data_IF_353304382260
#
_entry.id   IF_353304382260
#
_cell.length_a   1.000
_cell.length_b   1.000
_cell.length_c   1.000
_cell.angle_alpha   90.00
_cell.angle_beta   90.00
_cell.angle_gamma   90.00
#
_symmetry.space_group_name_H-M   'P 1'
#
loop_
_entity.id
_entity.type
_entity.pdbx_description
1 polymer ?
#
# COMPACT_ATOMS: atom_id res chain seq x y z
N UNK A 1 -36.58 -15.64 -32.55
CA UNK A 1 -35.58 -16.15 -33.25
C UNK A 1 -34.64 -15.44 -32.79
N UNK A 2 -33.71 -16.04 -31.44
CA UNK A 2 -32.61 -15.92 -30.35
C UNK A 2 -31.20 -15.82 -31.27
N UNK A 3 -30.75 -15.22 -31.98
CA UNK A 3 -29.18 -15.23 -32.69
C UNK A 3 -28.77 -15.74 -31.54
N UNK A 4 -27.97 -17.25 -31.26
CA UNK A 4 -26.88 -17.93 -31.42
C UNK A 4 -25.55 -16.97 -31.76
N UNK A 5 -25.03 -15.95 -30.76
CA UNK A 5 -23.96 -15.26 -30.97
C UNK A 5 -22.81 -16.05 -31.15
N UNK A 6 -22.18 -16.94 -32.63
CA UNK A 6 -21.05 -17.28 -32.30
C UNK A 6 -19.74 -17.17 -30.89
N UNK A 7 -19.62 -15.81 -31.28
CA UNK A 7 -18.86 -15.25 -30.78
C UNK A 7 -18.72 -15.07 -29.16
N UNK A 8 -20.06 -15.21 -28.44
CA UNK A 8 -19.82 -15.45 -27.05
C UNK A 8 -19.66 -17.15 -26.57
N UNK A 9 -19.55 -18.16 -27.24
CA UNK A 9 -19.09 -18.97 -26.74
C UNK A 9 -17.69 -19.54 -26.95
N UNK A 10 -17.50 -18.23 -27.87
CA UNK A 10 -16.16 -18.48 -27.78
C UNK A 10 -14.94 -17.32 -26.79
N UNK A 11 -15.79 -16.48 -26.12
CA UNK A 11 -15.45 -15.63 -24.99
C UNK A 11 -15.52 -16.42 -24.00
N UNK A 12 -16.27 -17.45 -23.98
CA UNK A 12 -16.41 -18.26 -22.24
C UNK A 12 -15.63 -19.40 -22.78
N UNK A 13 -14.76 -20.04 -23.85
CA UNK A 13 -14.36 -21.24 -23.44
C UNK A 13 -12.42 -20.42 -23.59
N UNK A 14 -12.66 -18.73 -24.31
CA UNK A 14 -10.99 -18.34 -23.66
C UNK A 14 -11.11 -17.61 -22.07
N UNK A 15 -12.19 -17.32 -22.00
CA UNK A 15 -12.09 -16.89 -20.42
C UNK A 15 -11.98 -18.56 -19.41
N UNK A 16 -12.21 -19.73 -19.83
CA UNK A 16 -12.08 -20.76 -19.04
C UNK A 16 -10.62 -20.97 -18.99
N UNK A 17 -9.98 -21.09 -20.51
CA UNK A 17 -9.05 -21.68 -20.28
C UNK A 17 -7.51 -20.23 -19.83
N UNK A 18 -7.94 -18.90 -19.99
CA UNK A 18 -7.00 -18.04 -19.12
C UNK A 18 -6.97 -18.26 -17.93
N UNK A 19 -8.30 -18.58 -16.93
CA UNK A 19 -8.77 -18.78 -15.36
C UNK A 19 -7.65 -20.49 -15.32
N UNK A 20 -8.03 -21.39 -15.94
CA UNK A 20 -7.11 -22.54 -15.95
C UNK A 20 -5.55 -22.31 -16.12
N UNK A 21 -4.79 -21.65 -16.97
CA UNK A 21 -3.89 -21.85 -17.27
C UNK A 21 -3.29 -20.52 -16.07
N UNK A 22 -3.97 -19.26 -15.38
CA UNK A 22 -3.42 -18.71 -14.43
C UNK A 22 -3.37 -19.39 -12.86
N UNK A 23 -4.55 -20.51 -13.06
CA UNK A 23 -4.20 -20.97 -11.88
C UNK A 23 -3.57 -22.16 -11.87
N UNK A 24 -3.17 -22.66 -12.64
CA UNK A 24 -1.60 -23.55 -12.94
C UNK A 24 -0.59 -23.03 -12.77
N UNK A 25 -0.35 -21.85 -13.43
CA UNK A 25 0.85 -21.18 -12.97
C UNK A 25 1.27 -20.66 -11.88
N UNK A 26 -0.06 -20.54 -10.97
CA UNK A 26 -0.14 -20.42 -9.07
C UNK A 26 0.39 -21.63 -8.87
N UNK A 27 -0.02 -22.59 -8.84
CA UNK A 27 0.47 -24.18 -8.29
C UNK A 27 1.99 -24.02 -8.49
N UNK A 28 2.13 -23.80 -9.63
CA UNK A 28 4.02 -23.98 -9.90
C UNK A 28 4.78 -23.12 -9.50
N UNK A 29 4.28 -21.77 -9.47
CA UNK A 29 4.84 -20.75 -8.72
C UNK A 29 4.58 -21.03 -6.99
N UNK A 30 3.75 -21.51 -6.19
CA UNK A 30 3.51 -21.86 -5.08
C UNK A 30 4.67 -23.02 -4.62
N UNK A 31 4.59 -24.18 -5.67
CA UNK A 31 5.58 -25.53 -5.34
C UNK A 31 6.78 -25.17 -5.60
N UNK A 32 7.05 -24.30 -7.14
CA UNK A 32 9.04 -23.39 -6.81
C UNK A 32 9.16 -22.77 -5.55
N UNK A 33 8.09 -21.68 -4.58
CA UNK A 33 8.50 -20.97 -3.66
C UNK A 33 8.47 -21.64 -2.57
N UNK A 34 7.16 -23.34 -3.02
CA UNK A 34 7.22 -23.94 -1.11
C UNK A 34 8.36 -23.48 -0.24
N UNK A 35 9.58 -24.23 -0.45
CA UNK A 35 11.07 -23.75 0.97
C UNK A 35 10.64 -22.37 1.70
N UNK A 36 10.71 -21.64 0.83
CA UNK A 36 10.98 -20.36 1.00
C UNK A 36 9.41 -19.65 1.75
N UNK A 37 8.31 -20.58 1.40
CA UNK A 37 7.00 -19.95 1.79
C UNK A 37 6.90 -20.76 3.12
N UNK A 38 7.73 -21.81 3.74
CA UNK A 38 7.51 -22.60 4.60
C UNK A 38 8.43 -21.92 5.45
N UNK A 39 9.47 -21.42 5.56
CA UNK A 39 10.77 -20.52 6.22
C UNK A 39 9.59 -19.36 6.11
N UNK A 40 9.18 -18.42 6.02
CA UNK A 40 7.86 -17.69 6.01
C UNK A 40 7.43 -18.08 6.87
N UNK A 41 6.75 -18.81 6.69
CA UNK A 41 5.23 -19.62 7.54
C UNK A 41 5.54 -19.56 8.85
N UNK A 42 7.10 -19.90 8.87
CA UNK A 42 7.63 -21.04 10.34
C UNK A 42 7.85 -19.61 11.04
N UNK A 43 7.95 -18.57 10.56
CA UNK A 43 8.65 -17.05 11.42
C UNK A 43 7.31 -16.59 11.70
N UNK A 44 6.25 -16.40 10.84
CA UNK A 44 5.09 -16.11 10.93
C UNK A 44 4.50 -16.27 12.29
N UNK A 45 4.91 -17.94 12.50
CA UNK A 45 3.65 -18.85 13.54
C UNK A 45 5.00 -18.75 14.84
N UNK A 46 5.84 -18.67 14.66
CA UNK A 46 6.87 -19.02 15.86
C UNK A 46 7.49 -17.20 16.81
N UNK A 47 7.27 -16.17 15.59
CA UNK A 47 7.76 -14.71 15.78
C UNK A 47 7.05 -13.64 15.89
N UNK A 48 6.30 -13.39 17.29
CA UNK A 48 5.41 -12.54 17.24
C UNK A 48 5.22 -11.21 16.22
N UNK A 49 6.78 -11.00 15.82
CA UNK A 49 7.37 -9.82 15.44
C UNK A 49 6.76 -9.87 14.04
N UNK A 50 6.60 -11.02 13.14
CA UNK A 50 6.17 -11.13 12.10
C UNK A 50 4.73 -11.97 11.83
N UNK A 51 4.22 -12.04 13.10
CA UNK A 51 2.99 -12.17 12.96
C UNK A 51 1.57 -12.21 12.15
N UNK A 52 2.21 -10.61 10.93
CA UNK A 52 1.33 -9.44 10.68
C UNK A 52 1.41 -10.44 9.54
N UNK A 53 2.84 -11.00 8.84
CA UNK A 53 2.73 -11.50 7.59
C UNK A 53 1.76 -12.10 6.70
N UNK A 54 0.67 -12.88 7.76
CA UNK A 54 -0.15 -13.57 7.13
C UNK A 54 -1.67 -12.88 6.55
N UNK A 55 -1.84 -11.52 7.22
CA UNK A 55 -2.56 -10.26 6.67
C UNK A 55 -2.00 -9.34 5.37
N UNK A 56 -0.61 -9.78 5.01
CA UNK A 56 -0.16 -8.73 4.09
C UNK A 56 -0.42 -9.63 2.62
N UNK A 57 -0.64 -10.80 2.60
CA UNK A 57 -0.79 -11.51 0.93
C UNK A 57 -2.47 -11.27 1.26
N UNK A 58 -3.33 -11.36 1.62
CA UNK A 58 -4.22 -11.51 2.32
C UNK A 58 -5.17 -9.49 1.38
N UNK A 59 -4.54 -8.59 2.33
CA UNK A 59 -4.70 -7.30 2.19
C UNK A 59 -4.48 -6.83 0.60
N UNK A 60 -2.70 -7.69 0.02
CA UNK A 60 -2.36 -7.63 -1.56
C UNK A 60 -3.33 -7.63 -2.49
N UNK A 61 -4.34 -9.38 -1.70
CA UNK A 61 -5.36 -9.47 -3.10
C UNK A 61 -6.16 -8.35 -2.96
N UNK A 62 -6.82 -7.82 -2.10
CA UNK A 62 -7.86 -7.10 -1.34
C UNK A 62 -7.35 -5.17 -2.43
N UNK A 63 -6.16 -5.11 -2.58
CA UNK A 63 -5.98 -3.89 -3.40
C UNK A 63 -6.16 -4.54 -4.28
N UNK A 64 -5.36 -5.35 -5.26
CA UNK A 64 -5.27 -6.24 -6.52
C UNK A 64 -7.13 -6.18 -7.03
N UNK A 65 -8.09 -6.26 -6.21
CA UNK A 65 -9.38 -6.55 -6.36
C UNK A 65 -9.95 -5.23 -6.33
N UNK A 66 -9.70 -4.53 -5.53
CA UNK A 66 -10.10 -2.97 -5.73
C UNK A 66 -9.84 -2.26 -6.78
N UNK A 67 -8.88 -2.23 -7.42
CA UNK A 67 -8.05 -2.33 -8.68
C UNK A 67 -8.43 -2.77 -10.34
N UNK A 68 -9.25 -3.86 -9.72
CA UNK A 68 -9.99 -4.39 -11.31
C UNK A 68 -10.42 -3.91 -12.09
N UNK A 69 -10.98 -2.73 -12.39
CA UNK A 69 -11.55 -2.20 -13.32
C UNK A 69 -10.37 -1.53 -14.17
N UNK A 70 -8.87 -1.08 -13.36
CA UNK A 70 -8.38 -0.10 -14.16
C UNK A 70 -7.27 -1.18 -15.34
N UNK A 71 -7.79 -2.76 -14.72
CA UNK A 71 -6.69 -3.86 -15.41
C UNK A 71 -8.22 -4.11 -16.90
N UNK A 72 -9.53 -4.10 -16.54
CA UNK A 72 -10.16 -4.02 -17.87
C UNK A 72 -10.19 -3.32 -18.94
N UNK A 73 -9.93 -2.20 -18.83
CA UNK A 73 -9.52 -0.75 -19.30
C UNK A 73 -8.16 -0.89 -20.15
N UNK A 74 -7.64 -2.14 -19.60
CA UNK A 74 -6.30 -2.21 -20.50
C UNK A 74 -6.10 -3.20 -21.41
N UNK A 75 -5.57 -2.38 -22.32
CA UNK A 75 -5.71 -3.71 -24.28
C UNK A 75 -4.60 -4.76 -23.81
N UNK A 76 -5.31 -6.69 -23.96
CA UNK A 76 -4.12 -7.47 -23.77
C UNK A 76 -3.35 -7.40 -24.62
N UNK A 77 -1.13 -7.84 -24.41
CA UNK A 77 -0.59 -7.72 -25.31
C UNK A 77 0.16 -8.48 -24.21
N UNK A 78 0.79 -9.74 -24.98
CA UNK A 78 2.05 -10.17 -24.06
C UNK A 78 3.59 -9.48 -24.40
N UNK A 79 4.16 -9.09 -23.46
CA UNK A 79 5.58 -8.73 -23.64
C UNK A 79 6.63 -9.42 -22.88
N UNK A 80 7.92 -9.99 -23.91
CA UNK A 80 8.76 -10.68 -23.71
C UNK A 80 9.70 -9.80 -22.74
N UNK A 81 9.41 -8.72 -22.31
CA UNK A 81 10.31 -8.25 -20.83
C UNK A 81 9.90 -9.02 -19.35
N UNK A 82 8.89 -9.68 -19.60
CA UNK A 82 8.31 -10.06 -18.70
C UNK A 82 9.56 -11.43 -17.90
N UNK A 83 9.90 -11.92 -19.25
CA UNK A 83 10.82 -12.98 -19.43
C UNK A 83 12.28 -12.81 -18.33
N UNK A 84 12.57 -11.24 -18.66
CA UNK A 84 13.43 -10.50 -18.03
C UNK A 84 13.23 -10.62 -16.60
N UNK A 85 12.16 -9.74 -16.13
CA UNK A 85 11.98 -9.92 -14.84
C UNK A 85 11.46 -11.45 -14.20
N UNK A 86 10.95 -12.48 -14.55
CA UNK A 86 11.44 -13.68 -14.11
C UNK A 86 12.87 -14.27 -14.29
N UNK A 87 13.82 -13.84 -15.27
CA UNK A 87 15.24 -14.19 -15.30
C UNK A 87 15.98 -13.85 -13.80
N UNK A 88 15.49 -12.28 -13.75
CA UNK A 88 16.41 -11.56 -12.69
C UNK A 88 15.56 -12.21 -11.13
N UNK A 89 14.72 -12.76 -11.35
CA UNK A 89 14.05 -13.39 -10.10
C UNK A 89 14.63 -14.73 -9.69
N UNK A 90 14.59 -15.73 -11.00
CA UNK A 90 15.43 -17.16 -10.71
C UNK A 90 17.37 -16.47 -10.33
N UNK A 91 17.94 -15.32 -11.23
CA UNK A 91 19.48 -15.24 -10.49
C UNK A 91 18.99 -14.91 -9.34
N UNK A 92 18.12 -14.07 -8.45
CA UNK A 92 18.41 -13.95 -7.38
C UNK A 92 17.96 -14.81 -6.39
N UNK A 93 16.96 -16.02 -7.23
CA UNK A 93 16.90 -16.95 -6.26
C UNK A 93 18.01 -18.10 -6.16
N UNK A 94 18.72 -18.15 -6.87
CA UNK A 94 19.68 -19.36 -7.55
C UNK A 94 21.58 -18.22 -6.84
N UNK A 95 21.26 -16.89 -6.91
CA UNK A 95 22.06 -16.52 -5.39
C UNK A 95 21.92 -16.55 -3.99
N UNK A 96 20.50 -16.48 -3.85
CA UNK A 96 20.06 -16.87 -2.57
C UNK A 96 20.48 -18.19 -1.87
N UNK A 97 19.97 -19.42 -2.76
CA UNK A 97 20.36 -20.84 -2.87
C UNK A 97 21.72 -20.75 -2.51
N UNK A 98 22.75 -20.01 -3.63
CA UNK A 98 24.18 -20.08 -3.48
C UNK A 98 25.06 -19.63 -2.04
N UNK A 99 24.07 -19.11 -1.46
CA UNK A 99 24.82 -17.78 -0.83
C UNK A 99 24.19 -18.51 0.86
N UNK A 100 23.53 -19.43 0.67
CA UNK A 100 22.02 -19.62 1.92
C UNK A 100 21.61 -18.52 2.85
N UNK A 101 21.52 -17.30 1.87
CA UNK A 101 20.32 -15.93 1.83
C UNK A 101 19.56 -16.30 1.87
N UNK A 102 18.36 -16.94 2.88
CA UNK A 102 17.04 -17.19 2.92
C UNK A 102 16.15 -15.90 2.46
N UNK A 103 16.81 -14.32 3.02
CA UNK A 103 16.07 -13.57 2.38
C UNK A 103 15.89 -12.78 0.77
N UNK A 104 16.80 -13.47 -0.08
CA UNK A 104 17.01 -13.13 -1.22
C UNK A 104 16.19 -14.21 -2.32
N UNK A 105 16.19 -15.66 -1.37
CA UNK A 105 15.15 -16.59 -1.76
C UNK A 105 13.73 -15.82 -1.87
N UNK A 106 13.24 -15.26 -0.95
CA UNK A 106 12.15 -14.84 -0.26
C UNK A 106 11.56 -13.13 -1.41
N UNK A 107 12.95 -12.30 -1.62
CA UNK A 107 12.29 -11.35 -2.23
C UNK A 107 12.50 -11.64 -3.71
N UNK A 108 13.14 -12.71 -4.53
CA UNK A 108 12.85 -12.96 -5.64
C UNK A 108 11.59 -13.47 -5.82
N UNK A 109 10.58 -13.41 -5.14
CA UNK A 109 9.13 -13.73 -5.48
C UNK A 109 8.27 -12.56 -5.78
N UNK A 110 8.84 -11.80 -5.59
CA UNK A 110 8.49 -10.58 -6.51
C UNK A 110 8.84 -9.84 -7.72
N UNK A 111 9.83 -9.87 -8.24
CA UNK A 111 10.12 -9.70 -9.36
C UNK A 111 9.60 -11.40 -10.23
N UNK A 112 9.12 -12.21 -9.66
CA UNK A 112 8.76 -13.65 -10.37
C UNK A 112 7.14 -13.18 -10.48
N UNK A 113 6.32 -12.94 -9.46
CA UNK A 113 5.45 -12.24 -9.59
C UNK A 113 5.20 -11.06 -11.02
N UNK A 114 6.17 -9.87 -10.65
CA UNK A 114 5.83 -8.77 -11.82
C UNK A 114 6.02 -9.10 -13.23
N UNK A 115 6.96 -10.32 -13.55
CA UNK A 115 7.53 -10.91 -14.58
C UNK A 115 6.19 -11.64 -15.08
N UNK A 116 5.50 -12.79 -14.57
CA UNK A 116 4.54 -13.30 -14.38
C UNK A 116 2.75 -12.42 -14.92
N UNK A 117 2.91 -10.92 -14.55
CA UNK A 117 2.00 -9.82 -15.02
C UNK A 117 2.62 -9.54 -16.48
N UNK A 118 3.57 -9.08 -16.46
CA UNK A 118 3.95 -8.59 -17.76
C UNK A 118 4.05 -9.99 -18.68
N UNK A 119 4.58 -11.20 -18.50
CA UNK A 119 4.00 -12.05 -19.43
C UNK A 119 2.47 -12.47 -20.08
N UNK A 120 1.58 -12.44 -19.13
CA UNK A 120 0.14 -12.56 -18.59
C UNK A 120 -0.53 -11.06 -19.56
N UNK A 121 0.05 -10.26 -19.56
CA UNK A 121 -0.64 -8.45 -20.43
C UNK A 121 -0.12 -7.60 -20.35
N UNK A 122 1.41 -7.80 -20.31
CA UNK A 122 1.99 -6.73 -20.94
C UNK A 122 2.54 -5.91 -19.23
N UNK A 123 3.33 -4.54 -19.87
CA UNK A 123 3.53 -3.91 -18.48
C UNK A 123 2.01 -2.75 -17.88
N UNK A 124 0.76 -3.11 -18.75
CA UNK A 124 -0.13 -2.37 -18.39
C UNK A 124 -0.73 -3.18 -17.22
N UNK A 125 -0.33 -4.55 -17.06
CA UNK A 125 -1.25 -5.35 -15.97
C UNK A 125 0.15 -5.25 -14.88
N UNK A 126 1.50 -5.20 -14.89
CA UNK A 126 2.39 -4.62 -13.91
C UNK A 126 2.27 -3.78 -13.46
N UNK A 127 1.19 -2.09 -13.67
CA UNK A 127 1.12 -0.83 -13.40
C UNK A 127 -0.36 -1.30 -12.53
N UNK A 128 -1.17 -2.04 -13.13
CA UNK A 128 -1.94 -2.54 -12.49
C UNK A 128 -2.06 -2.90 -10.70
N UNK A 129 -1.09 -4.18 -10.67
CA UNK A 129 -0.71 -5.05 -9.76
C UNK A 129 0.82 -4.64 -9.00
N UNK A 130 1.15 -3.53 -9.47
CA UNK A 130 2.84 -3.39 -9.07
C UNK A 130 2.50 -2.66 -7.04
N UNK A 131 1.17 -2.20 -6.71
CA UNK A 131 1.03 -1.67 -5.67
C UNK A 131 0.76 -2.69 -4.45
N UNK A 132 -0.03 -3.95 -4.88
CA UNK A 132 -0.03 -5.11 -4.47
C UNK A 132 0.86 -6.17 -4.33
N UNK A 133 2.11 -5.90 -5.66
CA UNK A 133 3.19 -6.90 -5.41
C UNK A 133 4.45 -5.87 -4.39
N UNK A 134 4.43 -4.45 -4.44
CA UNK A 134 5.08 -3.73 -3.63
C UNK A 134 4.81 -4.11 -2.16
N UNK A 135 3.79 -3.86 -1.81
CA UNK A 135 3.09 -4.37 -0.45
C UNK A 135 3.54 -5.90 0.07
N UNK A 136 3.44 -6.70 -0.56
CA UNK A 136 4.60 -7.95 -0.09
C UNK A 136 5.69 -7.79 0.36
N UNK A 137 6.64 -6.65 0.53
CA UNK A 137 7.16 -6.66 0.87
C UNK A 137 7.55 -6.50 2.20
N UNK A 138 6.51 -6.68 2.75
CA UNK A 138 6.11 -6.41 4.03
C UNK A 138 5.70 -7.87 4.83
N UNK A 139 5.58 -8.83 3.90
CA UNK A 139 5.32 -10.13 4.54
C UNK A 139 6.68 -10.60 4.31
N UNK A 140 8.10 -10.52 3.90
CA UNK A 140 9.64 -10.62 4.02
C UNK A 140 10.35 -10.57 4.92
N UNK A 141 10.81 -11.41 5.88
CA UNK A 141 11.72 -11.73 7.21
C UNK A 141 12.24 -10.61 6.73
N UNK A 142 13.09 -9.78 7.68
CA UNK A 142 14.33 -9.23 7.32
C UNK A 142 15.49 -10.10 7.81
N UNK A 143 16.79 -9.95 6.55
CA UNK A 143 17.87 -10.22 7.36
C UNK A 143 18.28 -10.00 8.65
N UNK A 144 18.93 -11.05 9.67
CA UNK A 144 19.25 -10.61 10.78
C UNK A 144 19.59 -9.70 11.04
N UNK A 145 20.93 -9.06 10.20
CA UNK A 145 22.25 -8.37 10.25
C UNK A 145 21.11 -6.59 10.24
N UNK A 146 20.31 -6.73 9.04
CA UNK A 146 19.71 -5.30 9.01
C UNK A 146 18.54 -5.00 9.86
N UNK A 147 17.87 -6.02 10.77
CA UNK A 147 16.94 -6.18 11.67
C UNK A 147 17.77 -5.42 12.93
N UNK A 148 19.10 -5.90 13.40
CA UNK A 148 19.74 -5.87 14.52
C UNK A 148 19.99 -4.29 14.21
N UNK A 149 20.64 -3.84 13.10
CA UNK A 149 21.05 -2.63 12.42
C UNK A 149 19.92 -1.73 12.70
N UNK A 150 18.85 -1.90 12.30
CA UNK A 150 17.56 -1.05 12.65
C UNK A 150 17.14 -0.75 13.82
N UNK A 151 16.70 -2.16 14.95
CA UNK A 151 16.10 -2.20 16.08
C UNK A 151 17.52 -1.38 17.29
N UNK A 152 18.69 -1.78 17.10
CA UNK A 152 19.33 -0.79 18.39
C UNK A 152 19.22 0.68 17.97
N UNK A 153 19.40 1.61 16.92
CA UNK A 153 19.42 2.63 17.49
C UNK A 153 17.95 2.78 18.05
N UNK A 154 16.78 2.53 17.52
CA UNK A 154 15.31 2.44 17.83
C UNK A 154 15.56 2.36 19.46
N UNK A 155 16.10 1.67 19.93
CA UNK A 155 15.72 1.33 21.42
C UNK A 155 16.81 1.99 22.22
N UNK A 156 17.98 2.72 21.98
CA UNK A 156 18.39 3.32 22.35
C UNK A 156 17.92 4.46 22.27
N UNK A 157 16.89 5.47 20.95
CA UNK A 157 16.06 6.71 21.34
C UNK A 157 15.20 6.00 22.51
N UNK A 158 14.26 5.14 22.22
CA UNK A 158 13.22 4.38 23.28
C UNK A 158 13.51 4.34 24.50
N UNK A 159 15.02 3.77 25.10
CA UNK A 159 15.39 3.92 26.50
C UNK A 159 15.63 5.41 26.64
N UNK A 160 16.39 6.39 26.28
CA UNK A 160 16.94 7.44 26.82
C UNK A 160 15.47 8.33 26.73
N UNK A 161 14.52 8.23 25.74
CA UNK A 161 12.88 9.19 25.88
C UNK A 161 12.21 8.70 27.21
N UNK A 162 12.14 7.47 27.50
CA UNK A 162 11.43 6.92 28.56
C UNK A 162 12.26 7.01 30.31
N UNK A 163 13.46 6.79 29.89
CA UNK A 163 14.38 7.27 31.42
C UNK A 163 13.70 8.45 31.68
N UNK A 164 14.12 9.67 30.76
CA UNK A 164 13.49 10.96 30.63
C UNK A 164 12.24 11.09 31.54
N UNK A 165 11.35 10.61 30.46
CA UNK A 165 10.35 10.52 30.93
C UNK A 165 9.37 10.00 32.56
N UNK A 166 9.89 8.98 32.48
CA UNK A 166 10.40 8.54 33.85
C UNK A 166 10.88 9.60 35.32
N UNK A 167 12.01 9.94 34.53
CA UNK A 167 12.37 11.19 35.73
C UNK A 167 11.56 12.34 35.68
N UNK A 168 11.10 12.62 34.68
CA UNK A 168 10.35 13.96 35.13
C UNK A 168 8.74 13.70 35.86
N UNK A 169 8.36 12.48 35.95
CA UNK A 169 7.31 12.18 36.85
C UNK A 169 7.73 11.72 38.07
N UNK A 170 8.91 11.85 38.40
CA UNK A 170 8.99 11.75 39.91
C UNK A 170 9.77 10.67 40.21
N UNK A 171 9.98 9.40 39.39
CA UNK A 171 10.61 8.04 39.64
C UNK A 171 12.21 8.14 39.27
N UNK A 172 13.13 7.80 40.39
CA UNK A 172 14.33 7.31 40.23
C UNK A 172 14.85 5.95 39.19
N UNK A 173 15.16 6.38 37.55
CA UNK A 173 15.44 5.45 36.81
C UNK A 173 16.94 6.07 36.08
N UNK A 174 17.32 4.79 35.86
CA UNK A 174 18.33 5.04 35.41
C UNK A 174 18.86 3.89 34.15
N UNK A 175 19.50 4.62 33.03
CA UNK A 175 19.31 3.57 31.90
C UNK A 175 20.99 3.07 31.55
N UNK A 176 20.89 1.83 31.77
CA UNK A 176 22.20 1.13 31.48
C UNK A 176 21.81 0.27 30.05
N UNK A 177 22.33 0.89 28.83
CA UNK A 177 22.25 0.40 27.86
C UNK A 177 20.73 0.57 27.40
N UNK A 178 20.35 -0.90 26.90
CA UNK A 178 19.20 -0.71 26.52
C UNK A 178 17.96 -1.01 28.47
N UNK A 179 18.44 -0.84 28.98
CA UNK A 179 17.63 -1.46 30.13
C UNK A 179 17.48 -0.54 31.01
N UNK A 180 16.33 0.15 31.60
CA UNK A 180 16.13 0.55 32.33
C UNK A 180 15.44 0.61 33.88
N UNK A 181 16.81 0.33 34.90
CA UNK A 181 16.55 0.29 36.29
C UNK A 181 16.14 1.61 36.97
N UNK A 182 14.86 0.55 37.85
CA UNK A 182 13.96 1.24 38.60
C UNK A 182 14.45 0.60 40.13
N UNK A 183 13.49 0.78 41.28
CA UNK A 183 14.40 0.74 42.83
C UNK A 183 13.87 -0.69 42.44
N UNK A 184 12.76 -1.37 42.20
CA UNK A 184 12.88 -2.85 42.48
C UNK A 184 12.93 -3.64 41.20
N UNK A 185 12.65 -3.14 40.18
CA UNK A 185 12.76 -3.64 38.71
C UNK A 185 13.12 -3.23 37.38
N UNK A 186 13.74 -3.93 36.55
CA UNK A 186 14.58 -3.34 35.65
C UNK A 186 13.89 -4.22 34.50
N UNK A 187 13.09 -2.68 33.64
CA UNK A 187 12.39 -2.86 32.50
C UNK A 187 14.06 -2.84 31.04
N UNK A 188 13.67 -3.83 30.91
CA UNK A 188 15.04 -4.29 28.98
C UNK A 188 13.88 -3.90 28.28
N UNK A 189 13.79 -2.97 27.82
CA UNK A 189 13.54 -2.24 26.23
C UNK A 189 13.94 -3.35 25.20
N UNK A 190 15.20 -4.26 25.06
CA UNK A 190 14.71 -5.78 24.76
C UNK A 190 14.03 -6.80 24.37
N UNK A 191 13.43 -7.08 25.56
CA UNK A 191 12.39 -7.87 26.04
C UNK A 191 10.93 -7.28 26.30
N UNK A 192 11.17 -6.00 26.66
CA UNK A 192 9.73 -5.19 27.34
C UNK A 192 9.23 -5.06 26.15
N UNK A 193 9.89 -4.87 24.77
CA UNK A 193 8.81 -4.40 23.40
C UNK A 193 9.58 -5.07 22.09
N UNK A 194 8.85 -5.92 21.33
CA UNK A 194 9.74 -6.00 19.83
C UNK A 194 9.33 -4.46 19.05
N UNK A 195 10.17 -3.57 19.26
CA UNK A 195 10.17 -1.90 18.62
C UNK A 195 10.23 -1.82 17.43
N UNK A 196 10.74 -2.96 16.82
CA UNK A 196 10.70 -3.32 15.25
C UNK A 196 9.50 -3.70 14.83
N UNK A 197 9.17 -4.72 15.32
CA UNK A 197 7.15 -5.51 15.22
C UNK A 197 6.36 -4.40 15.03
N UNK A 198 6.30 -3.11 15.84
CA UNK A 198 5.47 -2.29 15.83
C UNK A 198 5.69 -1.02 14.83
N UNK A 199 7.23 -0.98 14.49
CA UNK A 199 7.45 -0.18 13.40
C UNK A 199 7.12 -0.63 12.26
N UNK A 200 7.34 -1.88 12.09
CA UNK A 200 6.74 -2.63 10.49
C UNK A 200 5.03 -2.54 10.66
N UNK A 201 4.86 -3.16 11.94
CA UNK A 201 3.78 -2.98 11.78
C UNK A 201 2.58 -1.80 11.17
N UNK A 202 3.25 -1.03 11.76
CA UNK A 202 2.64 1.09 11.74
C UNK A 202 3.05 1.19 10.27
N UNK A 203 4.59 0.62 9.63
CA UNK A 203 4.59 1.10 8.33
C UNK A 203 4.03 0.47 7.47
N UNK A 204 3.64 -0.93 7.50
CA UNK A 204 2.78 -1.80 7.07
C UNK A 204 1.88 -1.17 6.51
N UNK A 205 1.08 -0.65 7.80
CA UNK A 205 -0.13 -0.06 8.10
C UNK A 205 -0.25 0.94 7.33
N UNK A 206 0.54 1.82 7.65
CA UNK A 206 0.60 3.34 6.50
C UNK A 206 1.18 3.39 5.08
N UNK A 207 1.68 2.28 5.02
CA UNK A 207 1.98 2.02 3.45
C UNK A 207 0.78 1.61 2.78
N UNK A 208 -0.43 0.64 3.79
CA UNK A 208 -1.05 0.29 3.07
C UNK A 208 -2.51 1.31 2.66
N UNK A 209 -2.68 2.54 4.02
CA UNK A 209 -3.67 3.12 3.92
C UNK A 209 -3.02 4.05 2.92
N UNK A 210 -1.88 4.42 2.24
CA UNK A 210 -1.62 5.40 1.47
C UNK A 210 -1.53 4.86 -0.02
N UNK A 211 -1.70 3.30 0.04
CA UNK A 211 -2.07 2.78 -1.33
C UNK A 211 -3.72 3.36 -1.66
N UNK A 212 -4.82 2.79 -0.74
CA UNK A 212 -5.87 3.31 -1.08
C UNK A 212 -6.39 4.95 -1.19
N UNK A 213 -5.50 5.89 -0.44
CA UNK A 213 -5.77 7.14 0.18
C UNK A 213 -5.74 7.62 -1.41
N UNK A 214 -6.09 8.90 -1.98
CA UNK A 214 -6.39 9.84 -3.19
C UNK A 214 -5.26 10.99 -2.63
N UNK A 215 -3.95 10.88 -2.18
CA UNK A 215 -3.27 12.16 -1.89
C UNK A 215 -1.99 12.22 -2.95
N UNK A 216 -1.52 13.74 -2.88
CA UNK A 216 -0.38 14.11 -3.64
C UNK A 216 1.12 13.13 -2.98
N UNK A 217 1.91 12.71 -3.79
CA UNK A 217 2.82 11.77 -3.84
C UNK A 217 3.89 12.34 -2.49
N UNK A 218 3.92 13.60 -2.42
CA UNK A 218 5.09 13.35 -0.94
C UNK A 218 4.08 13.35 0.31
N UNK A 219 2.45 13.50 0.10
CA UNK A 219 1.63 13.65 1.69
C UNK A 219 1.89 11.63 1.60
N UNK A 220 2.18 11.16 0.71
CA UNK A 220 2.17 9.56 0.71
C UNK A 220 3.69 9.60 1.00
N UNK A 221 4.44 9.63 0.62
CA UNK A 221 5.87 10.13 1.68
C UNK A 221 5.97 9.93 3.26
N UNK A 222 5.01 11.08 3.01
CA UNK A 222 5.71 11.99 4.87
C UNK A 222 4.88 11.14 5.73
N UNK A 223 3.41 10.74 5.38
CA UNK A 223 2.97 9.59 6.07
C UNK A 223 3.73 8.35 6.38
N UNK A 224 3.74 7.89 5.52
CA UNK A 224 4.82 6.29 5.57
C UNK A 224 6.84 6.95 6.51
N UNK A 225 7.02 8.02 6.16
CA UNK A 225 7.98 8.44 7.25
C UNK A 225 7.84 8.88 8.27
N UNK A 226 6.23 9.22 8.56
CA UNK A 226 6.09 9.75 10.33
C UNK A 226 5.87 8.16 11.17
N UNK A 227 5.87 7.35 10.46
CA UNK A 227 5.61 5.93 10.76
C UNK A 227 6.33 5.78 11.48
N UNK A 228 7.48 6.02 11.47
CA UNK A 228 8.79 5.97 12.20
C UNK A 228 8.84 6.68 14.08
N UNK A 229 8.99 8.54 13.80
CA UNK A 229 8.56 9.18 14.77
C UNK A 229 7.36 8.35 15.84
N UNK A 230 6.68 8.31 15.44
CA UNK A 230 5.12 7.69 15.55
C UNK A 230 5.32 6.69 17.03
N UNK A 231 6.21 5.58 15.96
CA UNK A 231 6.36 4.44 16.81
C UNK A 231 7.16 4.24 17.63
N UNK A 232 8.15 5.33 17.87
CA UNK A 232 8.88 5.31 19.02
C UNK A 232 8.27 6.47 19.79
N UNK A 233 7.31 7.60 19.65
CA UNK A 233 6.53 8.09 20.71
C UNK A 233 5.74 7.10 21.54
N UNK A 234 4.73 6.18 20.66
CA UNK A 234 4.05 5.46 21.09
C UNK A 234 5.03 4.45 21.94
N UNK A 235 5.94 4.27 21.58
CA UNK A 235 6.67 3.15 22.39
C UNK A 235 7.14 3.70 23.79
N UNK A 236 7.75 4.94 23.69
CA UNK A 236 8.36 5.29 24.48
C UNK A 236 7.14 5.74 25.65
N UNK A 237 6.04 6.10 25.53
CA UNK A 237 4.29 6.23 26.13
C UNK A 237 4.24 5.05 27.07
N UNK A 238 4.57 3.74 26.31
CA UNK A 238 4.61 2.19 26.58
C UNK A 238 5.01 1.47 27.90
N UNK A 239 6.49 2.09 27.65
CA UNK A 239 7.64 2.25 28.48
C UNK A 239 7.58 2.52 29.77
N UNK A 240 7.09 3.83 29.31
CA UNK A 240 7.18 5.19 30.34
C UNK A 240 5.83 4.33 31.67
N UNK A 241 4.84 3.94 31.01
CA UNK A 241 3.60 3.63 31.62
C UNK A 241 3.53 2.65 32.24
N UNK A 242 4.34 1.15 31.69
CA UNK A 242 4.64 0.41 32.45
C UNK A 242 5.86 0.45 33.36
N UNK A 243 7.03 1.29 33.31
CA UNK A 243 7.25 1.46 34.57
C UNK A 243 6.65 2.31 35.65
N UNK A 244 6.15 3.22 35.57
CA UNK A 244 4.74 3.73 36.86
C UNK A 244 4.15 3.17 37.07
N UNK A 245 3.66 2.00 36.63
CA UNK A 245 2.60 1.14 37.54
C UNK A 245 3.62 0.37 37.96
N UNK A 246 4.43 -0.48 37.24
CA UNK A 246 5.42 -1.21 38.35
C UNK A 246 6.09 -0.85 39.51
N UNK A 247 6.25 0.35 39.64
CA UNK A 247 6.09 1.07 40.71
C UNK A 247 5.02 1.47 41.66
N UNK A 248 3.97 2.23 41.35
CA UNK A 248 3.08 2.37 42.26
C UNK A 248 2.02 1.20 42.10
N UNK A 249 2.00 0.15 41.90
CA UNK A 249 1.06 -0.97 42.35
C UNK A 249 1.33 -2.39 42.71
N UNK A 250 3.18 -2.48 42.59
CA UNK A 250 3.57 -3.48 43.43
C UNK A 250 3.29 -4.72 42.47
N UNK A 251 4.57 -5.71 42.04
CA UNK A 251 4.58 -6.74 40.83
C UNK A 251 3.73 -7.91 40.57
N UNK A 252 3.12 -7.89 41.84
CA UNK A 252 2.01 -9.22 42.16
C UNK A 252 0.85 -8.67 41.01
N UNK A 253 0.12 -7.73 41.16
CA UNK A 253 -0.87 -7.21 40.34
C UNK A 253 -0.40 -6.52 39.41
N UNK A 254 0.75 -5.81 39.05
CA UNK A 254 0.99 -5.45 37.47
C UNK A 254 1.17 -6.38 36.51
N UNK A 255 1.82 -7.52 37.07
CA UNK A 255 2.27 -8.68 35.73
C UNK A 255 0.73 -8.83 35.70
N UNK A 256 -0.75 -8.81 36.24
CA UNK A 256 -1.94 -10.04 35.73
C UNK A 256 -2.72 -8.95 34.66
N UNK A 257 -2.39 -7.18 35.13
CA UNK A 257 -3.24 -6.37 35.25
C UNK A 257 -2.63 -5.94 33.33
N UNK A 258 -1.20 -5.99 33.46
CA UNK A 258 -0.47 -5.58 32.13
C UNK A 258 -0.44 -6.17 30.82
N UNK A 259 0.04 -7.34 31.15
CA UNK A 259 0.21 -8.21 30.01
C UNK A 259 -0.87 -8.33 29.12
N UNK A 260 -2.33 -7.97 29.36
CA UNK A 260 -3.49 -7.89 28.73
C UNK A 260 -3.64 -6.57 28.27
N UNK A 261 -3.76 -5.47 28.97
CA UNK A 261 -4.21 -4.60 29.11
C UNK A 261 -3.14 -2.91 28.40
N UNK A 262 -2.53 -3.74 28.27
CA UNK A 262 -0.67 -2.85 27.93
C UNK A 262 -0.67 -3.04 26.26
N UNK A 263 -1.10 -4.04 25.93
CA UNK A 263 -1.25 -4.82 24.55
C UNK A 263 -2.34 -4.40 24.00
N UNK A 264 -3.63 -4.35 24.47
CA UNK A 264 -4.89 -3.50 23.88
C UNK A 264 -4.85 -1.83 23.64
N UNK A 265 -4.32 -1.31 24.68
CA UNK A 265 -4.69 -0.33 24.80
C UNK A 265 -3.85 1.05 23.51
N UNK A 266 -1.92 -0.27 23.06
CA UNK A 266 -1.45 0.49 22.56
C UNK A 266 -1.56 0.49 21.00
N UNK A 267 -2.61 -0.63 20.49
CA UNK A 267 -3.18 -0.04 18.98
C UNK A 267 -4.07 0.62 18.81
N UNK A 268 -5.22 0.98 19.42
CA UNK A 268 -6.45 2.65 19.50
C UNK A 268 -5.31 3.39 19.50
N UNK A 269 -4.27 3.60 20.26
CA UNK A 269 -3.51 4.64 20.65
C UNK A 269 -2.86 4.87 19.10
N UNK A 270 -2.03 4.02 18.31
CA UNK A 270 -1.35 4.11 17.19
C UNK A 270 -1.98 4.43 16.19
N UNK A 271 -3.48 3.98 15.98
CA UNK A 271 -4.58 4.22 15.12
C UNK A 271 -5.01 5.83 15.38
N UNK A 272 -5.24 6.25 16.53
CA UNK A 272 -5.62 7.64 17.37
C UNK A 272 -4.36 8.55 16.73
N UNK A 273 -3.06 8.88 16.73
CA UNK A 273 -1.90 9.51 16.20
C UNK A 273 -2.16 9.41 14.73
N UNK A 274 -2.44 8.25 14.22
CA UNK A 274 -2.60 8.30 12.39
C UNK A 274 -3.51 8.97 12.10
N UNK A 275 -4.44 8.99 12.48
CA UNK A 275 -5.65 9.56 12.42
C UNK A 275 -5.54 11.32 12.71
N UNK A 276 -4.92 11.50 13.17
CA UNK A 276 -4.56 12.89 14.00
C UNK A 276 -3.79 13.58 12.86
N UNK A 277 -2.16 13.08 12.60
CA UNK A 277 -1.55 13.20 11.55
C UNK A 277 -2.49 13.02 10.18
N UNK A 278 -3.11 12.63 9.41
CA UNK A 278 -4.06 12.76 8.64
C UNK A 278 -5.47 13.88 8.33
N UNK A 279 -5.53 13.99 10.18
CA UNK A 279 -6.28 15.28 10.25
C UNK A 279 -5.55 16.35 10.30
N UNK A 280 -4.67 16.41 10.73
CA UNK A 280 -3.31 17.52 10.95
C UNK A 280 -2.69 18.00 9.42
N UNK A 281 -2.84 16.81 8.29
CA UNK A 281 -2.35 16.61 7.14
C UNK A 281 -3.16 17.54 6.57
N UNK A 282 -4.45 17.58 6.39
CA UNK A 282 -5.99 17.91 5.97
C UNK A 282 -5.87 18.84 6.01
N UNK A 283 -5.33 19.63 7.44
CA UNK A 283 -6.19 20.87 7.91
C UNK A 283 -5.02 22.11 7.32
N UNK A 284 -3.76 21.47 7.23
CA UNK A 284 -1.94 21.95 6.56
C UNK A 284 -2.00 21.98 4.98
N UNK A 285 -2.40 21.41 4.55
CA UNK A 285 -2.63 21.23 2.79
C UNK A 285 -3.68 21.27 2.53
N UNK A 286 -3.89 22.27 1.68
CA UNK A 286 -4.96 22.38 0.96
C UNK A 286 -5.11 21.28 -0.34
N UNK A 287 -6.21 20.46 0.10
CA UNK A 287 -6.34 19.31 -1.13
C UNK A 287 -6.26 20.09 -2.41
N UNK A 288 -5.14 19.11 -3.62
CA UNK A 288 -5.28 19.60 -5.00
C UNK A 288 -6.95 19.54 -5.66
N UNK A 289 -7.55 20.62 -5.98
CA UNK A 289 -8.60 20.19 -6.81
C UNK A 289 -8.85 19.24 -7.45
N UNK A 290 -9.95 18.18 -7.55
CA UNK A 290 -10.04 17.27 -8.35
C UNK A 290 -9.68 16.73 -9.35
N UNK A 291 -8.96 16.67 -10.63
CA UNK A 291 -8.13 16.85 -11.89
C UNK A 291 -9.74 16.75 -12.82
N UNK A 292 -10.89 16.96 -12.22
CA UNK A 292 -12.16 17.30 -13.45
C UNK A 292 -12.13 18.14 -13.31
N UNK A 293 -11.75 18.78 -12.61
CA UNK A 293 -11.78 20.76 -12.92
C UNK A 293 -10.76 21.75 -13.54
N UNK A 294 -9.94 20.65 -13.98
CA UNK A 294 -9.13 21.36 -15.08
C UNK A 294 -9.43 20.48 -16.06
N UNK A 295 -10.13 21.67 -17.27
CA UNK A 295 -11.05 21.61 -18.26
C UNK A 295 -9.91 20.93 -19.48
N UNK A 296 -10.07 19.68 -19.75
CA UNK A 296 -9.62 18.92 -20.30
C UNK A 296 -9.16 19.73 -21.58
N UNK A 297 -7.60 19.82 -22.20
CA UNK A 297 -7.23 21.09 -23.55
C UNK A 297 -8.19 20.42 -24.62
N UNK A 298 -8.82 19.09 -25.04
CA UNK A 298 -9.33 18.58 -25.95
C UNK A 298 -10.97 19.51 -25.28
N UNK A 299 -11.92 19.34 -24.53
CA UNK A 299 -12.73 19.87 -24.30
C UNK A 299 -12.71 21.58 -24.44
N UNK A 300 -11.26 22.57 -24.26
CA UNK A 300 -11.22 24.16 -24.24
C UNK A 300 -11.11 23.53 -25.81
N UNK A 301 -10.64 23.05 -26.44
CA UNK A 301 -10.17 22.81 -27.80
C UNK A 301 -11.62 22.62 -28.59
N UNK A 302 -12.61 22.21 -28.32
CA UNK A 302 -14.22 21.61 -28.63
C UNK A 302 -14.48 23.19 -28.46
N UNK A 303 -14.67 23.93 -27.14
CA UNK A 303 -14.79 24.65 -27.27
C UNK A 303 -14.97 26.52 -27.53
N UNK A 304 -13.72 25.79 -28.17
CA UNK A 304 -12.99 27.32 -28.87
C UNK A 304 -13.32 27.10 -30.32
N UNK A 305 -13.31 25.64 -30.86
CA UNK A 305 -14.01 25.39 -32.41
C UNK A 305 -15.26 26.05 -32.33
N UNK A 306 -16.31 25.34 -31.52
CA UNK A 306 -17.94 25.93 -31.10
C UNK A 306 -18.22 27.19 -30.88
N UNK A 307 -17.07 28.09 -30.48
CA UNK A 307 -17.46 29.34 -30.54
C UNK A 307 -16.54 30.20 -31.98
N UNK A 308 -15.59 29.56 -32.38
CA UNK A 308 -15.66 30.06 -33.68
C UNK A 308 -16.82 29.87 -34.79
N UNK A 309 -17.13 28.49 -34.94
CA UNK A 309 -18.22 28.48 -35.96
C UNK A 309 -19.84 29.64 -35.51
N UNK A 310 -19.96 29.88 -34.50
CA UNK A 310 -20.91 30.76 -34.26
C UNK A 310 -20.85 32.20 -34.67
N UNK A 311 -19.30 32.56 -34.92
CA UNK A 311 -18.45 33.94 -35.32
C UNK A 311 -18.72 33.82 -36.67
N UNK A 312 -19.02 32.92 -37.66
CA UNK A 312 -18.71 33.29 -38.73
C UNK A 312 -19.75 34.11 -39.82
N UNK A 313 -19.49 35.25 -40.34
CA UNK A 313 -20.22 35.93 -40.86
C UNK A 313 -20.71 35.51 -41.92
N UNK A 314 -20.19 34.49 -42.60
CA UNK A 314 -21.24 33.59 -43.50
C UNK A 314 -22.27 32.93 -43.38
N UNK A 315 -22.45 32.54 -42.15
CA UNK A 315 -23.67 31.72 -41.90
C UNK A 315 -24.70 32.61 -41.52
N UNK A 316 -25.05 33.66 -40.82
CA UNK A 316 -25.59 34.53 -40.79
C UNK A 316 -26.14 35.15 -42.61
N UNK A 317 -25.82 34.94 -43.15
CA UNK A 317 -26.12 35.53 -44.79
C UNK A 317 -26.64 33.96 -45.00
N UNK A 318 -25.87 32.90 -45.04
CA UNK A 318 -26.64 31.93 -45.36
C UNK A 318 -27.90 31.53 -45.11
N UNK A 319 -28.18 31.60 -43.84
CA UNK A 319 -29.49 31.42 -43.35
C UNK A 319 -30.41 32.86 -43.64
N UNK A 320 -29.77 34.02 -43.67
CA UNK A 320 -30.50 35.19 -44.45
C UNK A 320 -31.15 34.71 -45.52
N UNK A 321 -30.30 34.47 -46.50
CA UNK A 321 -30.54 33.61 -48.07
C UNK A 321 -31.38 32.81 -48.12
N UNK A 322 -31.60 31.64 -47.09
CA UNK A 322 -32.23 30.43 -47.42
C UNK A 322 -33.57 31.03 -47.05
N UNK A 323 -34.44 32.38 -45.80
CA UNK A 323 -35.48 32.61 -45.70
C UNK A 323 -35.58 33.35 -46.69
N UNK A 324 -34.91 33.91 -47.30
CA UNK A 324 -35.38 34.86 -48.54
C UNK A 324 -35.80 33.89 -49.69
N UNK A 325 -35.17 32.77 -50.10
CA UNK A 325 -35.30 31.96 -51.12
C UNK A 325 -36.82 31.06 -50.55
N UNK A 326 -37.18 31.36 -49.31
CA UNK A 326 -38.07 30.50 -48.69
C UNK A 326 -39.51 30.91 -48.58
N UNK A 327 -39.15 32.41 -48.55
CA UNK A 327 -40.16 33.09 -48.35
C UNK A 327 -41.19 33.95 -50.26
N UNK A 328 -39.59 33.62 -51.30
CA UNK A 328 -40.08 33.96 -52.52
C UNK A 328 -40.79 32.58 -52.96
N UNK A 329 -40.33 30.97 -52.57
CA UNK A 329 -41.36 29.75 -53.08
C UNK A 329 -42.57 29.95 -52.59
N UNK A 330 -42.67 30.39 -51.52
CA UNK A 330 -43.82 30.49 -50.78
C UNK A 330 -45.22 31.91 -51.09
N UNK A 331 -44.42 32.40 -51.98
CA UNK A 331 -45.34 33.53 -52.70
C UNK A 331 -45.20 32.62 -54.28
N UNK A 332 -44.72 32.48 -55.11
CA UNK A 332 -44.96 32.02 -56.68
C UNK A 332 -45.99 30.48 -55.75
N UNK A 333 -46.00 29.94 -54.79
CA UNK A 333 -47.17 28.51 -54.57
C UNK A 333 -48.63 29.29 -54.09
N UNK A 334 -49.06 30.44 -53.69
CA UNK A 334 -49.57 31.07 -53.56
C UNK A 334 -50.34 31.70 -54.64
N UNK A 335 -50.28 32.18 -55.65
CA UNK A 335 -50.76 33.25 -56.62
C UNK A 335 -50.93 32.30 -57.68
N UNK A 336 -51.29 31.11 -57.78
CA UNK A 336 -52.27 29.87 -58.81
C UNK A 336 -53.18 29.40 -58.06
#
# INVERSE_FOLDING_TARGET
MMRHDPNAVNRSKQLDFLVILAGLLGVVLIWFYWPALSVMVKRWSTDPRYAHGYLVPVFALVVLWHRRDRLAASAPGSNWGGLGLVGIALALRMVGAYLYVGWLEAVSLLPALGGLCVLARGWPALRWAWPAIAFLVFMLPLPYRLEGALASPLQRVATKASTYALQTLGFPALAEGNVIHLEEVELGVVEACSGLSMLFTFFAMASGMVMVIRRPWIDKVVIVASAVPIALIVNTVRITVTGVVHESVGSDMANLIFHDLAGWLMMPMAIGLLWLELKMMSWLLIEPPPASTALNPLDLARAARDARDHRDPNDAKRQAGKQDASAALKGLLTNS
#
